data_IF_906061186867
#
_entry.id   IF_906061186867
#
_cell.length_a   1.000
_cell.length_b   1.000
_cell.length_c   1.000
_cell.angle_alpha   90.00
_cell.angle_beta   90.00
_cell.angle_gamma   90.00
#
_symmetry.space_group_name_H-M   'P 1'
#
loop_
_entity.id
_entity.type
_entity.pdbx_description
1 polymer ?
#
# COMPACT_ATOMS: atom_id res chain seq x y z
N UNK A 1 17.67 13.52 11.85
CA UNK A 1 17.70 14.98 12.02
C UNK A 1 16.49 15.29 12.32
N UNK A 2 15.17 14.84 12.34
CA UNK A 2 13.67 15.46 12.33
C UNK A 2 13.48 15.72 14.10
N UNK A 3 13.20 14.75 15.01
CA UNK A 3 13.11 14.98 16.06
C UNK A 3 13.38 15.95 16.94
N UNK A 4 14.60 16.94 16.86
CA UNK A 4 14.67 18.09 17.67
C UNK A 4 13.56 18.98 16.97
N UNK A 5 13.30 18.79 16.18
CA UNK A 5 12.23 20.05 15.87
C UNK A 5 10.58 20.21 16.38
N UNK A 6 10.55 19.09 16.46
CA UNK A 6 8.67 18.73 16.65
C UNK A 6 8.47 19.12 18.50
N UNK A 7 9.75 18.89 19.03
CA UNK A 7 9.39 18.97 20.64
C UNK A 7 9.45 20.50 20.59
N UNK A 8 10.37 21.28 20.11
CA UNK A 8 10.38 22.48 20.75
C UNK A 8 9.38 23.49 19.89
N UNK A 9 8.47 22.79 18.98
CA UNK A 9 7.41 23.44 18.42
C UNK A 9 6.26 23.55 19.19
N UNK A 10 6.16 21.95 19.89
CA UNK A 10 5.25 21.85 21.03
C UNK A 10 5.17 22.51 22.05
N UNK A 11 6.94 22.92 22.66
CA UNK A 11 6.35 23.93 23.56
C UNK A 11 6.34 25.29 23.23
N UNK A 12 6.43 25.60 22.59
CA UNK A 12 6.48 27.23 21.94
C UNK A 12 4.79 27.58 21.56
N UNK A 13 3.81 25.92 21.52
CA UNK A 13 2.78 26.23 21.35
C UNK A 13 2.00 26.37 22.51
N UNK A 14 2.72 25.66 23.09
CA UNK A 14 2.43 25.83 24.60
C UNK A 14 1.89 26.74 25.19
N UNK A 15 3.28 27.39 24.77
CA UNK A 15 3.52 28.78 25.55
C UNK A 15 3.02 29.96 25.33
N UNK A 16 2.23 29.88 24.16
CA UNK A 16 1.84 30.51 23.41
C UNK A 16 0.30 31.19 24.13
N UNK A 17 -0.21 30.29 24.31
CA UNK A 17 -1.78 30.47 25.49
C UNK A 17 -2.60 30.63 24.62
N UNK A 18 -2.22 30.05 23.06
CA UNK A 18 -3.42 30.56 22.32
C UNK A 18 -4.12 29.06 21.96
N UNK A 19 -4.02 27.95 22.62
CA UNK A 19 -4.75 26.92 22.54
C UNK A 19 -5.05 26.39 24.10
N UNK A 20 -6.02 25.48 24.17
CA UNK A 20 -6.82 25.09 25.25
C UNK A 20 -6.11 23.49 25.10
N UNK A 21 -5.79 23.05 24.44
CA UNK A 21 -5.40 21.66 24.44
C UNK A 21 -4.33 20.99 23.64
N UNK A 22 -3.92 19.81 23.28
CA UNK A 22 -2.58 19.55 21.93
C UNK A 22 -2.95 17.97 22.19
N UNK A 23 -3.24 17.60 21.46
CA UNK A 23 -3.29 16.35 20.91
C UNK A 23 -2.30 16.05 19.58
N UNK A 24 -0.99 14.49 19.96
CA UNK A 24 -0.10 14.55 19.25
C UNK A 24 -0.49 13.35 18.42
N UNK A 25 -0.54 12.92 17.37
CA UNK A 25 -0.52 11.78 16.73
C UNK A 25 1.03 11.79 16.25
N UNK A 26 1.46 10.40 16.12
CA UNK A 26 2.77 10.47 15.84
C UNK A 26 3.13 8.58 15.42
N UNK A 27 3.62 8.41 14.66
CA UNK A 27 3.87 7.23 13.98
C UNK A 27 4.92 6.04 15.04
N UNK A 28 5.03 6.47 15.63
CA UNK A 28 6.04 5.70 16.99
C UNK A 28 5.33 4.96 18.29
N UNK A 29 5.95 3.74 18.47
CA UNK A 29 5.31 3.02 19.59
C UNK A 29 6.22 3.56 21.01
N UNK A 30 5.56 4.27 21.43
CA UNK A 30 5.20 5.41 22.73
C UNK A 30 4.24 5.31 23.47
N UNK A 31 4.50 5.10 24.51
CA UNK A 31 2.88 4.78 25.49
C UNK A 31 2.52 6.38 25.87
N UNK A 32 2.59 7.05 25.56
CA UNK A 32 2.31 8.66 25.29
C UNK A 32 1.27 8.76 24.64
N UNK A 33 1.58 8.18 23.12
CA UNK A 33 1.38 8.86 21.91
C UNK A 33 0.20 8.27 21.10
N UNK A 34 -0.83 8.93 20.89
CA UNK A 34 -2.05 8.28 19.88
C UNK A 34 -1.20 7.97 18.46
N UNK A 35 -1.12 7.20 17.98
CA UNK A 35 -0.79 6.44 16.89
C UNK A 35 -1.74 7.18 15.75
N UNK A 36 -0.60 8.00 14.64
CA UNK A 36 -0.88 8.96 13.88
C UNK A 36 -2.23 7.73 12.71
N UNK A 37 -2.73 8.25 12.37
CA UNK A 37 -4.22 7.94 10.72
C UNK A 37 -3.88 8.94 9.50
N UNK A 38 -4.22 8.45 8.69
CA UNK A 38 -4.24 9.39 7.64
C UNK A 38 -5.90 10.24 7.56
N UNK A 39 -5.89 11.72 7.84
CA UNK A 39 -7.15 12.24 8.05
C UNK A 39 -8.01 12.71 6.80
N UNK A 40 -6.95 12.64 5.40
CA UNK A 40 -7.02 12.82 4.15
C UNK A 40 -6.97 11.54 3.53
N UNK A 41 -7.61 11.42 2.13
CA UNK A 41 -7.44 10.61 1.24
C UNK A 41 -6.19 10.61 0.98
N UNK A 42 -5.41 11.62 0.23
CA UNK A 42 -4.31 12.27 -0.12
C UNK A 42 -2.86 11.54 0.38
N UNK A 43 -3.55 11.39 2.29
CA UNK A 43 -2.08 11.07 2.87
C UNK A 43 -2.16 9.50 2.80
N UNK A 44 -2.86 8.98 2.29
CA UNK A 44 -2.35 7.33 1.55
C UNK A 44 -1.29 7.45 1.01
N UNK A 45 -0.82 8.03 0.18
CA UNK A 45 0.26 7.76 -0.71
C UNK A 45 1.89 8.36 0.09
N UNK A 46 1.64 8.59 1.78
CA UNK A 46 2.46 7.85 2.51
C UNK A 46 2.64 6.09 2.32
N UNK A 47 1.76 5.46 2.02
CA UNK A 47 1.73 4.10 2.47
C UNK A 47 2.49 3.55 1.01
N UNK A 48 2.26 3.66 -0.16
CA UNK A 48 3.01 3.78 -0.92
C UNK A 48 4.71 2.68 -1.00
N UNK A 49 5.52 3.46 0.24
CA UNK A 49 6.56 2.72 0.27
C UNK A 49 6.44 2.07 1.95
N UNK A 50 5.63 1.69 2.10
CA UNK A 50 6.05 0.79 3.27
C UNK A 50 4.82 -0.61 3.11
N UNK A 51 5.52 -1.28 2.01
CA UNK A 51 5.61 -2.76 1.65
C UNK A 51 6.17 -3.46 2.14
N UNK A 52 5.20 -4.58 3.37
CA UNK A 52 5.73 -5.40 4.31
C UNK A 52 6.51 -6.92 3.64
N UNK A 53 5.77 -7.27 2.25
CA UNK A 53 5.97 -8.52 1.83
C UNK A 53 5.56 -8.57 0.07
N UNK A 54 5.96 -9.24 -0.58
CA UNK A 54 5.38 -9.52 -1.91
C UNK A 54 5.41 -8.23 -2.76
N UNK A 55 6.66 -7.32 -3.02
CA UNK A 55 6.94 -6.46 -3.63
C UNK A 55 7.55 -6.69 -4.69
N UNK A 56 8.64 -6.58 -4.81
CA UNK A 56 9.61 -7.30 -6.19
C UNK A 56 10.56 -8.10 -5.51
N UNK A 57 10.34 -8.51 -4.07
CA UNK A 57 10.72 -9.71 -3.49
C UNK A 57 10.15 -10.85 -3.48
N UNK A 58 10.43 -11.95 -3.78
CA UNK A 58 9.69 -12.99 -3.96
C UNK A 58 10.97 -13.76 -2.78
N UNK A 59 10.16 -15.24 -2.53
CA UNK A 59 10.24 -15.83 -1.04
C UNK A 59 11.17 -17.21 -2.46
N UNK A 60 11.73 -18.24 -1.42
CA UNK A 60 12.57 -19.09 -2.34
C UNK A 60 11.83 -20.21 -2.78
N UNK A 61 10.38 -20.46 -2.37
CA UNK A 61 9.52 -21.19 -3.00
C UNK A 61 8.99 -21.04 -3.98
N UNK A 62 9.03 -19.51 -3.92
CA UNK A 62 8.00 -18.95 -4.75
C UNK A 62 8.49 -19.85 -6.63
N UNK A 63 7.04 -20.11 -7.15
CA UNK A 63 7.40 -20.53 -8.83
C UNK A 63 8.28 -19.83 -9.44
N UNK A 64 8.30 -18.39 -9.46
CA UNK A 64 8.71 -17.40 -10.10
C UNK A 64 10.47 -17.18 -9.77
N UNK A 65 10.48 -17.51 -8.63
CA UNK A 65 11.94 -17.03 -7.81
C UNK A 65 13.17 -16.98 -8.59
N UNK A 66 13.14 -17.65 -9.71
CA UNK A 66 15.10 -17.72 -10.22
C UNK A 66 14.05 -17.56 -11.83
N UNK A 67 12.79 -17.07 -12.11
CA UNK A 67 12.66 -16.91 -13.29
C UNK A 67 12.91 -15.10 -13.52
N UNK A 68 14.04 -14.64 -14.22
CA UNK A 68 14.65 -13.53 -14.67
C UNK A 68 13.58 -12.73 -15.41
N UNK A 69 12.21 -13.20 -15.81
CA UNK A 69 11.21 -12.23 -16.88
C UNK A 69 10.38 -12.16 -15.99
N UNK A 70 9.88 -13.09 -15.17
CA UNK A 70 8.61 -13.20 -14.14
C UNK A 70 8.98 -12.05 -13.28
N UNK A 71 10.79 -12.19 -12.63
CA UNK A 71 10.82 -10.91 -11.84
C UNK A 71 11.28 -9.57 -12.11
N UNK A 72 11.41 -9.49 -13.34
CA UNK A 72 11.62 -7.79 -14.31
C UNK A 72 10.26 -7.51 -14.28
N UNK A 73 9.18 -8.33 -14.56
CA UNK A 73 8.02 -8.09 -14.75
C UNK A 73 6.90 -7.68 -13.38
N UNK A 74 7.72 -8.40 -12.56
CA UNK A 74 6.87 -8.28 -11.05
C UNK A 74 7.57 -6.93 -10.57
N UNK A 75 8.82 -6.00 -10.78
CA UNK A 75 9.30 -4.81 -10.32
C UNK A 75 8.94 -3.99 -11.13
N UNK A 76 8.20 -3.81 -12.59
CA UNK A 76 7.79 -3.00 -13.18
C UNK A 76 6.44 -2.92 -12.52
N UNK A 77 5.49 -3.94 -11.92
CA UNK A 77 4.34 -3.45 -11.29
C UNK A 77 4.50 -2.94 -10.11
N UNK A 78 5.74 -3.37 -9.06
CA UNK A 78 5.88 -2.40 -8.34
C UNK A 78 6.20 -1.04 -8.13
N UNK A 79 6.97 -0.82 -9.17
CA UNK A 79 7.66 0.64 -9.69
C UNK A 79 5.94 1.28 -10.04
N UNK A 80 5.29 1.01 -10.68
CA UNK A 80 4.06 1.29 -10.72
C UNK A 80 3.11 2.03 -9.93
N UNK A 81 3.49 0.62 -8.67
CA UNK A 81 2.46 0.86 -7.68
C UNK A 81 3.20 2.32 -6.86
N UNK A 82 4.90 1.93 -6.43
CA UNK A 82 5.71 2.92 -6.13
C UNK A 82 5.29 4.52 -5.98
N UNK A 83 5.46 4.36 -7.38
CA UNK A 83 5.42 6.30 -8.13
C UNK A 83 4.15 6.48 -8.05
N UNK A 84 2.55 5.92 -8.00
CA UNK A 84 1.58 6.38 -7.98
C UNK A 84 1.18 7.16 -6.66
N UNK A 85 0.22 8.12 -7.16
CA UNK A 85 -0.50 9.10 -6.33
C UNK A 85 -1.49 9.36 -6.49
N UNK A 86 -2.29 9.94 -5.33
CA UNK A 86 -3.46 10.61 -4.74
C UNK A 86 -4.05 11.56 -6.02
N UNK A 87 -5.01 11.46 -6.85
CA UNK A 87 -5.20 11.86 -8.15
C UNK A 87 -4.92 11.91 -9.40
N UNK A 88 -3.77 10.99 -9.49
CA UNK A 88 -3.07 10.40 -10.67
C UNK A 88 -4.05 9.36 -11.44
N UNK A 89 -3.94 9.16 -12.53
CA UNK A 89 -5.26 8.42 -13.51
C UNK A 89 -4.43 6.99 -12.88
N UNK A 90 -5.07 5.69 -13.07
CA UNK A 90 -4.12 4.52 -12.65
C UNK A 90 -3.85 4.45 -14.20
N UNK A 91 -2.50 3.98 -14.25
CA UNK A 91 -1.14 3.57 -15.55
C UNK A 91 -2.25 1.93 -16.08
N UNK A 92 -2.59 2.38 -17.35
CA UNK A 92 -3.28 1.34 -18.19
C UNK A 92 -1.88 0.36 -18.11
N UNK A 93 -2.49 -1.03 -18.19
CA UNK A 93 -0.86 -2.38 -17.97
C UNK A 93 -1.56 -2.48 -19.53
N UNK A 94 -0.39 -3.16 -20.24
CA UNK A 94 -0.61 -3.78 -21.25
C UNK A 94 0.01 -5.17 -20.74
N UNK A 95 -1.12 -6.26 -20.75
CA UNK A 95 -0.92 -7.81 -20.24
C UNK A 95 -0.50 -8.50 -21.61
N UNK A 96 0.61 -9.14 -21.08
CA UNK A 96 1.07 -10.28 -22.55
C UNK A 96 0.13 -11.63 -22.07
N UNK A 97 0.13 -11.95 -23.60
CA UNK A 97 -0.97 -13.02 -23.92
C UNK A 97 -0.61 -14.61 -23.01
N UNK A 98 0.83 -14.66 -21.93
CA UNK A 98 1.05 -15.31 -21.31
C UNK A 98 0.22 -15.21 -20.03
N UNK A 99 -0.08 -13.72 -19.66
CA UNK A 99 -0.28 -13.43 -18.41
C UNK A 99 -2.36 -13.28 -18.90
N UNK A 100 -2.51 -12.89 -20.16
CA UNK A 100 -4.16 -12.99 -19.99
C UNK A 100 -4.48 -14.89 -20.32
N UNK A 101 -3.82 -15.58 -20.82
CA UNK A 101 -3.76 -16.91 -21.09
C UNK A 101 -4.50 -17.57 -19.60
N UNK A 102 -3.61 -17.29 -18.19
CA UNK A 102 -3.34 -17.57 -17.04
C UNK A 102 -4.33 -17.20 -16.25
N UNK A 103 -4.67 -16.00 -16.85
CA UNK A 103 -6.28 -15.31 -15.98
C UNK A 103 -7.13 -15.99 -16.59
N UNK A 104 -7.59 -16.35 -18.11
CA UNK A 104 -8.32 -17.55 -18.51
C UNK A 104 -8.34 -18.61 -18.25
N UNK A 105 -7.29 -19.03 -17.85
CA UNK A 105 -7.51 -20.28 -17.23
C UNK A 105 -8.45 -20.41 -15.68
N UNK A 106 -7.82 -19.81 -15.20
CA UNK A 106 -8.00 -19.47 -13.46
C UNK A 106 -9.72 -19.05 -13.71
N UNK A 107 -10.09 -17.83 -13.98
CA UNK A 107 -11.51 -17.30 -14.43
C UNK A 107 -12.50 -18.42 -14.56
N UNK A 108 -12.86 -19.17 -15.84
CA UNK A 108 -13.15 -20.25 -16.24
C UNK A 108 -13.32 -20.95 -15.21
N UNK A 109 -12.24 -21.44 -14.05
CA UNK A 109 -12.62 -22.54 -13.08
C UNK A 109 -13.42 -21.86 -11.86
N UNK A 110 -12.88 -20.94 -11.97
CA UNK A 110 -13.87 -20.05 -10.50
C UNK A 110 -15.38 -19.92 -11.16
N UNK A 111 -15.48 -19.36 -12.12
CA UNK A 111 -17.03 -19.22 -12.86
C UNK A 111 -18.05 -20.00 -12.79
N UNK A 112 -17.38 -21.60 -13.44
CA UNK A 112 -18.12 -22.77 -13.05
C UNK A 112 -18.41 -22.77 -11.11
N UNK A 113 -17.83 -22.19 -10.68
CA UNK A 113 -18.05 -22.63 -9.08
C UNK A 113 -18.96 -21.42 -8.30
N UNK A 114 -19.16 -20.62 -8.82
CA UNK A 114 -19.59 -19.65 -8.25
C UNK A 114 -21.12 -19.32 -7.87
N UNK A 115 -21.77 -20.44 -9.13
CA UNK A 115 -23.45 -20.22 -8.90
C UNK A 115 -23.52 -20.80 -7.39
N UNK A 116 -22.81 -21.80 -6.68
CA UNK A 116 -23.20 -22.91 -5.84
C UNK A 116 -21.96 -22.42 -4.23
N UNK A 117 -21.22 -21.72 -4.71
CA UNK A 117 -19.96 -21.51 -3.44
C UNK A 117 -20.01 -19.81 -3.40
N UNK A 118 -20.31 -18.71 -4.15
CA UNK A 118 -20.58 -17.42 -4.02
C UNK A 118 -21.16 -17.28 -3.35
N UNK A 119 -21.03 -15.99 -2.79
CA UNK A 119 -22.37 -15.57 -1.41
C UNK A 119 -23.47 -14.86 -3.04
N UNK A 120 -24.36 -14.57 -2.16
CA UNK A 120 -25.86 -13.63 -3.06
C UNK A 120 -25.49 -12.56 -4.18
N UNK A 121 -24.21 -11.50 -3.21
CA UNK A 121 -23.96 -10.31 -3.02
C UNK A 121 -22.63 -10.38 -4.84
N UNK A 122 -22.40 -11.95 -4.78
CA UNK A 122 -21.27 -11.88 -5.68
C UNK A 122 -22.07 -12.52 -7.31
N UNK A 123 -23.39 -13.27 -7.01
CA UNK A 123 -23.89 -13.67 -8.30
C UNK A 123 -25.30 -12.93 -8.42
#
# INVERSE_FOLDING_TARGET
>A
MMRASSRVALSELKASGLVNSIKVFTAGDTDDNIPWFPMHVAELDRFANQILSYGSELDSDHPGFTDPVYRARRKEFADIAFHYRHVEKLPLVEYTDAEKATWGVMYKKLKELFPTHACKEFN
#
